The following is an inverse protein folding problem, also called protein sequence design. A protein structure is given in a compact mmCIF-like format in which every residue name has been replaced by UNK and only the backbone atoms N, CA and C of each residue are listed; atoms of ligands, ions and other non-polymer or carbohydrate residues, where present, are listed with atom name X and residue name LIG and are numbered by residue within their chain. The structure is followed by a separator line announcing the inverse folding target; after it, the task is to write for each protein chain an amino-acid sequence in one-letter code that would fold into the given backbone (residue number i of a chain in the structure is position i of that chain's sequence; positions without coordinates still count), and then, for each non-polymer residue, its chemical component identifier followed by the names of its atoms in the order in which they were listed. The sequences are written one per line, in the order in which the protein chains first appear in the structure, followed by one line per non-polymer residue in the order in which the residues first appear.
data_IF_368949562817
#
_entry.id   IF_368949562817
#
_cell.length_a   1.000
_cell.length_b   1.000
_cell.length_c   1.000
_cell.angle_alpha   90.00
_cell.angle_beta   90.00
_cell.angle_gamma   90.00
#
_symmetry.space_group_name_H-M   'P 1'
#
loop_
_entity.id
_entity.type
_entity.pdbx_description
1 polymer ?
#
# COMPACT_ATOMS: atom_id res chain seq x y z
N UNK A 1 -29.69 13.30 -21.69
CA UNK A 1 -28.86 12.07 -22.12
C UNK A 1 -27.70 12.50 -21.20
N UNK A 2 -27.18 13.95 -21.21
CA UNK A 2 -26.06 14.38 -20.85
C UNK A 2 -25.77 13.77 -18.79
N UNK A 3 -27.08 13.97 -17.88
CA UNK A 3 -27.04 13.53 -17.02
C UNK A 3 -26.40 12.00 -17.01
N UNK A 4 -27.55 11.04 -17.72
CA UNK A 4 -27.46 9.55 -17.53
C UNK A 4 -25.93 9.29 -18.02
N UNK A 5 -25.24 9.91 -18.66
CA UNK A 5 -23.51 9.61 -19.50
C UNK A 5 -22.72 9.87 -18.45
N UNK A 6 -23.20 11.06 -17.09
CA UNK A 6 -22.25 11.65 -16.24
C UNK A 6 -22.18 10.29 -14.86
N UNK A 7 -23.77 9.51 -14.79
CA UNK A 7 -23.90 8.84 -13.65
C UNK A 7 -23.52 7.43 -14.30
N UNK A 8 -23.29 7.38 -15.55
CA UNK A 8 -22.51 5.80 -15.78
C UNK A 8 -20.85 6.07 -15.71
N UNK A 9 -20.91 6.97 -16.32
CA UNK A 9 -18.87 7.39 -15.99
C UNK A 9 -18.48 7.58 -14.45
N UNK A 10 -19.75 8.32 -13.09
CA UNK A 10 -18.84 8.47 -12.55
C UNK A 10 -19.24 7.27 -11.36
N UNK A 11 -19.99 6.16 -12.01
CA UNK A 11 -20.46 4.61 -11.81
C UNK A 11 -19.17 3.92 -11.57
N UNK A 12 -18.79 3.86 -12.76
CA UNK A 12 -17.49 3.39 -13.64
C UNK A 12 -16.42 3.47 -13.06
N UNK A 13 -15.73 4.84 -12.96
CA UNK A 13 -14.72 5.45 -12.47
C UNK A 13 -15.00 5.00 -10.71
N UNK A 14 -16.02 5.24 -10.10
CA UNK A 14 -16.16 4.48 -8.62
C UNK A 14 -15.89 3.10 -8.51
N UNK A 15 -16.16 2.29 -8.78
CA UNK A 15 -16.40 0.90 -8.92
C UNK A 15 -14.95 0.54 -9.59
N UNK A 16 -13.91 1.10 -10.49
CA UNK A 16 -13.00 0.90 -11.21
C UNK A 16 -11.70 1.50 -9.48
N UNK A 17 -12.26 2.67 -9.03
CA UNK A 17 -11.07 3.15 -7.48
C UNK A 17 -11.34 2.11 -6.57
N UNK A 18 -12.71 1.98 -6.36
CA UNK A 18 -13.11 0.90 -5.24
C UNK A 18 -12.68 -0.40 -5.43
N UNK A 19 -12.76 -1.44 -6.57
CA UNK A 19 -11.97 -2.40 -6.64
C UNK A 19 -10.55 -2.31 -6.37
N UNK A 20 -9.81 -1.33 -6.98
CA UNK A 20 -8.24 -1.20 -6.68
C UNK A 20 -8.29 -1.27 -5.16
N UNK A 21 -8.88 0.14 -4.73
CA UNK A 21 -8.59 0.46 -3.14
C UNK A 21 -8.78 -1.15 -2.45
N UNK A 22 -9.89 -1.94 -2.55
CA UNK A 22 -10.08 -3.42 -1.66
C UNK A 22 -9.04 -4.42 -2.18
N UNK A 23 -8.77 -4.46 -3.69
CA UNK A 23 -7.34 -5.29 -3.54
C UNK A 23 -5.93 -4.69 -3.02
N UNK A 24 -6.05 -3.71 -2.89
CA UNK A 24 -4.64 -3.15 -2.15
C UNK A 24 -4.41 -3.84 -0.24
N UNK A 25 -6.06 -3.81 0.28
CA UNK A 25 -5.95 -4.43 1.29
C UNK A 25 -5.96 -5.79 1.82
N UNK A 26 -6.53 -6.27 0.40
CA UNK A 26 -6.87 -8.00 0.37
C UNK A 26 -4.90 -8.23 0.65
N UNK A 27 -4.11 -7.73 -0.28
CA UNK A 27 -3.02 -7.93 -1.36
C UNK A 27 -2.30 -7.99 0.11
N UNK A 28 -2.25 -6.63 0.88
CA UNK A 28 -1.40 -6.52 2.31
C UNK A 28 -2.00 -7.43 3.31
N UNK A 29 -3.07 -7.94 3.75
CA UNK A 29 -3.01 -9.18 4.41
C UNK A 29 -2.44 -10.50 4.18
N UNK A 30 -2.72 -10.82 2.77
CA UNK A 30 -1.86 -11.95 2.13
C UNK A 30 -0.44 -11.82 2.30
N UNK A 31 0.08 -10.59 2.40
CA UNK A 31 1.56 -10.23 2.72
C UNK A 31 1.60 -10.88 4.47
N UNK A 32 1.11 -10.09 5.33
CA UNK A 32 1.07 -10.16 6.49
C UNK A 32 1.09 -11.96 6.89
N UNK A 33 0.29 -12.33 6.43
CA UNK A 33 -0.27 -13.75 6.71
C UNK A 33 1.08 -14.32 6.01
N UNK A 34 2.14 -14.37 5.04
CA UNK A 34 2.76 -15.02 4.68
C UNK A 34 4.08 -15.16 5.18
N UNK A 35 3.99 -13.78 5.70
CA UNK A 35 5.06 -12.98 6.22
C UNK A 35 5.40 -13.96 8.00
N UNK A 36 4.29 -13.68 8.83
CA UNK A 36 4.18 -14.46 9.55
C UNK A 36 4.14 -15.85 10.01
N UNK A 37 3.64 -16.72 8.57
CA UNK A 37 4.16 -18.51 8.48
C UNK A 37 5.73 -18.47 8.32
N UNK A 38 6.30 -17.64 7.72
CA UNK A 38 7.64 -17.64 7.56
C UNK A 38 8.56 -17.70 8.62
N UNK A 39 8.36 -16.62 9.40
CA UNK A 39 8.95 -16.15 10.57
C UNK A 39 8.53 -17.32 11.68
N UNK A 40 7.61 -17.71 11.64
CA UNK A 40 6.95 -18.86 12.53
C UNK A 40 7.81 -19.92 12.41
N UNK A 41 7.92 -20.19 10.63
CA UNK A 41 8.84 -21.91 10.08
C UNK A 41 10.06 -21.20 10.53
N UNK A 42 11.12 -20.53 10.76
CA UNK A 42 12.32 -19.84 10.84
C UNK A 42 12.65 -20.19 12.44
N UNK A 43 11.94 -19.85 13.49
CA UNK A 43 11.38 -19.76 14.56
C UNK A 43 11.89 -21.37 14.89
N UNK A 44 10.94 -22.28 14.65
CA UNK A 44 10.65 -23.52 14.55
C UNK A 44 12.09 -24.25 14.31
N UNK A 45 12.40 -24.17 12.72
CA UNK A 45 13.91 -24.40 12.37
C UNK A 45 14.90 -24.22 13.41
N UNK A 46 14.87 -23.10 14.11
CA UNK A 46 16.11 -22.36 14.72
C UNK A 46 16.15 -23.59 15.74
N UNK A 47 15.13 -23.51 16.15
CA UNK A 47 14.97 -24.58 17.67
C UNK A 47 15.10 -25.94 17.65
N UNK A 48 15.01 -26.49 16.37
CA UNK A 48 16.02 -27.87 16.00
C UNK A 48 17.28 -27.78 15.92
N UNK A 49 17.75 -28.80 17.01
CA UNK A 49 19.48 -29.58 17.04
C UNK A 49 19.74 -29.42 15.43
N UNK A 50 18.79 -30.04 14.81
CA UNK A 50 19.45 -30.86 13.89
C UNK A 50 19.54 -30.17 12.84
N UNK A 51 18.24 -29.06 12.34
CA UNK A 51 17.95 -27.93 11.60
C UNK A 51 19.12 -27.09 11.69
N UNK A 52 19.44 -26.77 13.17
CA UNK A 52 19.92 -25.39 13.39
C UNK A 52 21.65 -25.70 13.09
N UNK A 53 22.29 -26.62 12.75
CA UNK A 53 23.14 -26.78 12.04
C UNK A 53 23.53 -26.72 10.23
N UNK A 54 21.92 -26.46 9.88
CA UNK A 54 21.71 -26.91 8.52
C UNK A 54 21.82 -25.79 7.88
N UNK A 55 22.24 -25.63 6.72
CA UNK A 55 22.62 -24.11 5.92
C UNK A 55 20.96 -23.78 5.02
N UNK A 56 20.19 -24.82 5.60
CA UNK A 56 18.90 -24.94 4.62
C UNK A 56 17.84 -23.75 5.33
N UNK A 57 18.16 -23.50 6.95
CA UNK A 57 17.64 -22.87 7.61
C UNK A 57 17.64 -21.18 7.23
N UNK A 58 19.09 -20.96 6.73
CA UNK A 58 19.35 -19.87 6.08
C UNK A 58 18.37 -18.76 4.71
N UNK A 59 17.69 -20.31 4.15
CA UNK A 59 16.56 -20.28 3.06
C UNK A 59 15.32 -19.23 3.29
N UNK A 60 15.11 -19.58 4.30
CA UNK A 60 13.41 -18.76 5.09
C UNK A 60 13.58 -17.51 5.38
N UNK A 61 15.24 -16.72 5.82
CA UNK A 61 15.17 -14.97 5.50
C UNK A 61 15.49 -14.94 4.39
N UNK A 62 16.04 -15.41 2.95
CA UNK A 62 16.06 -14.94 2.21
C UNK A 62 14.76 -14.94 1.10
N UNK A 63 13.86 -16.02 1.57
CA UNK A 63 12.67 -16.45 0.70
C UNK A 63 11.37 -15.19 1.59
N UNK A 64 11.91 -14.66 2.47
CA UNK A 64 11.12 -13.63 2.92
C UNK A 64 11.31 -12.25 2.51
N UNK A 65 12.44 -12.35 2.58
CA UNK A 65 12.94 -10.69 1.78
C UNK A 65 12.69 -10.44 0.10
N UNK A 66 12.87 -12.06 -0.49
CA UNK A 66 12.55 -12.51 -2.06
C UNK A 66 10.86 -11.65 -1.59
N UNK A 67 10.11 -12.47 -1.04
CA UNK A 67 8.79 -12.11 -1.03
C UNK A 67 8.13 -10.72 -0.64
N UNK A 68 9.20 -9.92 0.29
CA UNK A 68 8.82 -8.82 0.70
C UNK A 68 9.22 -7.48 -0.91
N UNK A 69 10.27 -8.04 -1.40
CA UNK A 69 10.32 -6.82 -2.49
C UNK A 69 9.52 -7.42 -4.04
N UNK A 70 9.25 -8.52 -3.99
CA UNK A 70 7.77 -8.74 -4.77
C UNK A 70 6.42 -7.91 -4.83
N UNK A 71 6.00 -8.12 -3.02
CA UNK A 71 4.65 -7.69 -2.80
C UNK A 71 5.24 -5.94 -2.73
N UNK A 72 6.10 -5.73 -2.54
CA UNK A 72 6.40 -4.32 -2.59
C UNK A 72 6.09 -3.67 -4.32
N UNK A 73 6.36 -4.57 -4.85
CA UNK A 73 6.36 -3.99 -6.19
C UNK A 73 4.58 -4.06 -6.84
N UNK A 74 3.86 -5.21 -6.04
CA UNK A 74 2.53 -5.22 -6.58
C UNK A 74 2.00 -3.89 -5.93
N UNK A 75 2.30 -3.78 -4.73
CA UNK A 75 1.47 -2.53 -3.91
C UNK A 75 2.29 -1.15 -4.81
N UNK A 76 2.83 -0.87 -5.10
CA UNK A 76 3.36 -0.02 -6.24
C UNK A 76 2.71 0.09 -7.57
N UNK A 77 2.18 -0.83 -7.75
CA UNK A 77 1.06 -1.29 -9.20
C UNK A 77 -0.10 -0.48 -8.64
N UNK A 78 -0.57 -1.36 -7.50
CA UNK A 78 -1.79 -1.29 -6.85
C UNK A 78 -2.32 -0.13 -6.58
N UNK A 79 -1.22 0.80 -5.76
CA UNK A 79 -1.37 2.07 -5.59
C UNK A 79 -1.64 3.39 -7.00
N UNK A 80 -0.52 3.13 -7.93
CA UNK A 80 -1.24 3.60 -9.47
C UNK A 80 -2.55 3.58 -9.70
N UNK A 81 -3.16 2.41 -9.94
CA UNK A 81 -4.35 2.26 -10.43
C UNK A 81 -5.12 3.03 -9.43
N UNK A 82 -5.15 2.72 -8.06
CA UNK A 82 -5.85 3.73 -7.33
C UNK A 82 -5.94 5.13 -7.60
N UNK A 83 -5.23 6.00 -7.91
CA UNK A 83 -4.59 7.24 -8.15
C UNK A 83 -4.96 7.64 -9.29
N UNK A 84 -5.44 6.25 -10.14
CA UNK A 84 -5.79 6.63 -11.75
C UNK A 84 -7.38 7.07 -11.50
N UNK A 85 -8.06 5.87 -10.52
CA UNK A 85 -9.78 6.54 -10.68
C UNK A 85 -9.92 7.28 -9.43
N UNK A 86 -8.98 7.79 -8.71
CA UNK A 86 -9.34 9.04 -8.17
C UNK A 86 -9.07 10.36 -8.85
N UNK A 87 -8.37 10.22 -9.67
CA UNK A 87 -7.89 11.26 -10.68
C UNK A 87 -9.17 11.66 -11.85
N UNK A 88 -9.71 10.21 -12.19
CA UNK A 88 -10.92 10.39 -12.89
C UNK A 88 -12.19 10.78 -12.49
N UNK A 89 -12.24 10.29 -11.14
CA UNK A 89 -13.74 11.04 -10.29
C UNK A 89 -13.53 12.58 -10.03
N UNK A 90 -12.46 12.91 -9.81
CA UNK A 90 -12.06 14.46 -9.36
C UNK A 90 -11.60 15.30 -11.07
N UNK A 91 -11.60 14.62 -12.04
CA UNK A 91 -12.17 15.43 -13.31
C UNK A 91 -13.65 15.27 -13.56
N UNK A 92 -14.32 14.23 -13.06
CA UNK A 92 -15.77 14.10 -13.51
C UNK A 92 -16.67 15.21 -12.27
N UNK A 93 -15.86 15.60 -11.36
CA UNK A 93 -16.65 16.18 -10.43
C UNK A 93 -16.36 18.07 -10.69
N UNK A 94 -15.05 18.17 -11.09
CA UNK A 94 -14.92 19.13 -12.18
C UNK A 94 -15.78 19.62 -13.21
N UNK A 95 -16.20 18.79 -13.98
CA UNK A 95 -17.42 19.14 -14.72
C UNK A 95 -18.75 19.54 -14.08
N UNK A 96 -18.99 19.49 -12.75
CA UNK A 96 -20.05 19.51 -12.41
C UNK A 96 -19.95 20.98 -11.91
N UNK A 97 -20.91 22.01 -12.28
CA UNK A 97 -20.97 23.02 -11.66
C UNK A 97 -22.02 23.05 -10.61
N UNK A 98 -21.02 22.95 -9.24
CA UNK A 98 -22.03 22.72 -8.26
C UNK A 98 -22.18 24.95 -7.33
N UNK A 99 -22.03 26.19 -8.12
CA UNK A 99 -21.75 27.00 -7.78
C UNK A 99 -20.67 27.46 -6.46
N UNK A 100 -20.81 28.83 -6.58
CA UNK A 100 -20.01 29.48 -5.49
C UNK A 100 -19.99 29.17 -3.66
N UNK A 101 -19.04 28.09 -3.47
CA UNK A 101 -19.01 27.34 -1.86
C UNK A 101 -18.16 28.16 -1.08
N UNK A 102 -18.77 28.96 0.01
CA UNK A 102 -17.81 30.02 0.48
C UNK A 102 -17.05 29.91 1.57
N UNK A 103 -16.51 28.39 1.82
CA UNK A 103 -15.52 28.01 2.19
C UNK A 103 -14.20 26.91 1.85
N UNK A 104 -14.01 27.17 0.77
CA UNK A 104 -12.93 26.31 -0.43
C UNK A 104 -13.86 25.22 -1.27
N UNK A 105 -13.21 24.57 -1.49
CA UNK A 105 -13.98 23.17 -2.09
C UNK A 105 -15.64 23.02 -1.89
N UNK A 106 -16.54 22.74 -2.92
CA UNK A 106 -18.00 22.65 -2.37
C UNK A 106 -17.64 21.24 -2.09
N UNK A 107 -18.58 20.56 -0.76
CA UNK A 107 -18.80 19.68 0.15
C UNK A 107 -18.60 18.35 0.06
N UNK A 108 -19.26 18.48 -1.82
CA UNK A 108 -19.46 17.06 -2.88
C UNK A 108 -18.10 16.85 -3.22
N UNK A 109 -17.15 17.80 -4.15
CA UNK A 109 -15.69 17.33 -4.30
C UNK A 109 -14.85 16.96 -3.06
N UNK A 110 -15.57 15.95 -2.96
CA UNK A 110 -14.76 15.22 -1.20
C UNK A 110 -13.12 14.87 -1.59
N UNK A 111 -12.23 14.57 -2.80
CA UNK A 111 -11.24 14.56 -2.97
C UNK A 111 -10.52 16.35 -3.12
N UNK A 112 -11.24 17.06 -3.44
CA UNK A 112 -10.86 18.34 -3.65
C UNK A 112 -10.31 18.75 -2.22
N UNK A 113 -11.86 18.68 -1.11
CA UNK A 113 -11.93 19.33 -0.15
C UNK A 113 -10.42 18.51 0.53
N UNK A 114 -10.01 17.26 0.58
CA UNK A 114 -8.92 16.34 1.32
C UNK A 114 -7.90 16.76 0.67
N UNK A 115 -7.65 17.11 -0.40
CA UNK A 115 -6.63 17.89 -0.87
C UNK A 115 -5.72 19.52 -0.35
N UNK A 116 -6.90 20.15 -0.24
CA UNK A 116 -7.50 21.47 0.46
C UNK A 116 -6.76 21.80 1.75
N UNK A 117 -7.46 20.91 2.31
CA UNK A 117 -7.09 20.66 4.18
C UNK A 117 -5.91 20.42 3.82
N UNK A 118 -5.18 19.11 3.47
CA UNK A 118 -4.13 18.52 3.73
C UNK A 118 -2.62 19.27 2.87
N UNK A 119 -3.37 20.38 1.89
CA UNK A 119 -2.34 21.74 1.45
C UNK A 119 -2.57 22.32 2.39
N UNK A 120 -3.56 23.06 3.17
CA UNK A 120 -3.26 24.08 4.15
C UNK A 120 -2.77 24.15 5.53
N UNK A 121 -2.59 22.55 5.52
CA UNK A 121 -2.11 22.20 7.11
C UNK A 121 -0.30 22.08 6.73
N UNK A 122 -0.03 22.33 5.37
CA UNK A 122 1.38 22.06 4.80
C UNK A 122 2.66 23.16 5.00
N UNK A 123 2.57 24.21 6.01
CA UNK A 123 3.35 25.17 6.34
C UNK A 123 4.87 24.34 6.68
N UNK A 124 5.05 23.11 6.88
CA UNK A 124 6.43 22.53 7.18
C UNK A 124 5.90 20.96 6.42
N UNK A 125 7.31 20.41 5.74
CA UNK A 125 7.45 18.91 5.25
C UNK A 125 7.69 17.75 6.30
N UNK A 126 7.56 18.18 7.57
CA UNK A 126 7.65 17.58 8.85
C UNK A 126 6.42 17.09 9.15
N UNK A 127 5.68 17.77 8.82
CA UNK A 127 3.79 17.65 9.34
C UNK A 127 3.09 17.13 7.87
N UNK A 128 3.76 16.29 7.12
CA UNK A 128 3.44 15.35 6.11
C UNK A 128 3.09 14.53 6.48
N UNK A 129 1.85 14.09 6.52
CA UNK A 129 1.26 12.89 7.73
C UNK A 129 1.51 11.69 6.79
N UNK A 130 1.81 10.49 7.73
CA UNK A 130 1.87 9.38 7.51
C UNK A 130 1.20 8.55 6.88
N UNK A 131 1.16 8.71 5.27
CA UNK A 131 0.64 7.84 4.76
C UNK A 131 0.26 6.38 4.62
N UNK A 132 -0.88 5.71 4.84
CA UNK A 132 -1.07 4.57 4.56
C UNK A 132 -0.15 3.71 3.45
N UNK A 133 -0.16 4.85 2.53
CA UNK A 133 1.19 4.30 1.48
C UNK A 133 2.72 4.26 1.78
N UNK A 134 2.94 5.03 2.72
CA UNK A 134 4.40 4.76 3.57
C UNK A 134 4.32 4.55 4.44
N UNK A 135 3.23 3.68 4.88
CA UNK A 135 3.33 2.76 6.52
C UNK A 135 3.93 1.57 5.64
N UNK A 136 3.05 0.90 4.30
CA UNK A 136 3.31 0.26 3.79
C UNK A 136 4.29 -0.33 3.39
N UNK A 137 4.81 0.51 2.77
CA UNK A 137 6.47 0.44 2.29
C UNK A 137 7.41 0.29 2.77
N UNK A 138 7.80 1.14 4.10
CA UNK A 138 8.28 0.39 5.39
C UNK A 138 8.30 -0.32 6.02
N UNK A 139 6.65 -1.07 5.95
CA UNK A 139 6.77 -2.66 6.29
C UNK A 139 7.63 -3.35 5.24
N UNK A 140 7.37 -3.54 3.82
CA UNK A 140 8.33 -4.63 2.92
C UNK A 140 9.87 -3.70 2.99
N UNK A 141 10.11 -2.54 3.16
CA UNK A 141 11.54 -2.04 3.28
C UNK A 141 12.17 -2.77 4.92
N UNK A 142 11.74 -3.06 5.97
CA UNK A 142 11.82 -3.51 7.30
C UNK A 142 12.13 -4.68 6.84
N UNK A 143 10.90 -5.62 6.79
CA UNK A 143 11.08 -6.62 6.19
C UNK A 143 11.99 -7.14 5.22
N UNK A 144 11.97 -6.88 3.68
CA UNK A 144 13.21 -6.98 3.24
C UNK A 144 14.09 -7.07 3.17
N UNK A 145 14.78 -5.66 3.97
CA UNK A 145 16.39 -5.54 4.02
C UNK A 145 16.42 -6.04 5.57
N UNK A 146 15.61 -6.33 6.94
CA UNK A 146 15.93 -6.84 8.01
C UNK A 146 15.96 -8.58 7.63
N UNK A 147 15.45 -9.28 7.00
CA UNK A 147 15.17 -10.64 6.52
C UNK A 147 16.47 -10.91 5.93
N UNK A 148 16.99 -10.12 5.17
CA UNK A 148 18.21 -10.37 3.83
C UNK A 148 19.15 -10.12 4.98
N UNK A 149 19.55 -9.11 5.65
CA UNK A 149 20.32 -9.28 7.03
C UNK A 149 20.88 -10.53 7.60
N UNK A 150 19.38 -11.00 8.55
CA UNK A 150 19.42 -12.09 8.94
C UNK A 150 19.80 -13.28 8.41
N UNK A 151 19.42 -13.39 7.40
CA UNK A 151 20.20 -14.73 6.24
C UNK A 151 21.70 -14.62 6.06
N UNK A 152 21.85 -13.30 5.92
CA UNK A 152 23.43 -13.42 5.55
C UNK A 152 23.75 -13.54 6.55
N UNK A 153 23.91 -13.11 8.03
CA UNK A 153 24.28 -13.53 9.11
C UNK A 153 23.88 -14.83 9.21
N UNK A 154 22.98 -15.48 9.25
CA UNK A 154 22.78 -17.53 9.76
C UNK A 154 23.72 -17.49 8.81
N UNK A 155 24.20 -17.14 7.62
CA UNK A 155 24.97 -18.02 6.66
C UNK A 155 26.62 -18.01 6.85
N UNK A 156 26.66 -16.63 7.95
CA UNK A 156 27.72 -16.21 8.29
C UNK A 156 28.46 -17.29 9.47
N UNK A 157 27.51 -17.20 10.41
CA UNK A 157 27.58 -18.09 11.65
C UNK A 157 27.40 -20.18 11.57
N UNK A 158 27.05 -20.39 10.61
CA UNK A 158 27.11 -21.81 9.99
C UNK A 158 28.02 -22.36 8.83
#
# INVERSE_FOLDING_TARGET
MEDKYYEVMRSYAWNYFSMHADQRLKTFNLYVTLATFIIGAFIAFSKDPAMSCSKWSCLLPFLLAFLSFVFWKFEARNMRLVRNGEAALKYLDEQIDLGAYKEGPHVLRIFARDDYFSGQSQSSPYKKGWTYSTCFKAVFIVFGYGSFILGFLCLLTK
#
